data_IF_279026888004
#
_entry.id   IF_279026888004
#
_cell.length_a   1.000
_cell.length_b   1.000
_cell.length_c   1.000
_cell.angle_alpha   90.00
_cell.angle_beta   90.00
_cell.angle_gamma   90.00
#
_symmetry.space_group_name_H-M   'P 1'
#
loop_
_entity.id
_entity.type
_entity.pdbx_description
1 polymer ?
#
# COMPACT_ATOMS: atom_id res chain seq x y z
N UNK A 1 9.93 28.51 29.10
CA UNK A 1 10.71 26.87 29.49
C UNK A 1 10.79 26.44 31.21
N UNK A 2 9.92 25.44 31.08
CA UNK A 2 9.30 25.08 32.16
C UNK A 2 8.93 26.63 33.28
N UNK A 3 9.62 27.30 34.18
CA UNK A 3 8.69 28.67 35.13
C UNK A 3 9.59 29.79 34.51
N UNK A 4 10.57 29.62 33.68
CA UNK A 4 10.95 30.88 32.90
C UNK A 4 10.55 31.26 31.86
N UNK A 5 10.53 32.58 31.81
CA UNK A 5 10.32 33.49 30.91
C UNK A 5 11.44 33.90 29.78
N UNK A 6 11.30 33.44 28.55
CA UNK A 6 12.07 34.56 27.71
C UNK A 6 11.15 35.31 26.75
N UNK A 7 11.74 36.87 26.84
CA UNK A 7 11.13 37.35 25.69
C UNK A 7 11.91 37.68 24.82
N UNK A 8 11.23 38.20 22.90
CA UNK A 8 12.10 38.40 21.65
C UNK A 8 11.38 37.55 21.11
N UNK A 9 12.74 37.35 19.78
CA UNK A 9 12.20 37.03 18.44
C UNK A 9 11.95 38.07 17.37
N UNK A 10 11.74 37.14 16.27
CA UNK A 10 11.56 37.80 15.06
C UNK A 10 10.30 37.53 14.45
N UNK A 11 9.41 38.21 14.26
CA UNK A 11 7.71 37.70 13.69
C UNK A 11 7.72 38.19 12.24
N UNK A 12 8.15 38.13 11.27
CA UNK A 12 7.85 38.34 9.51
C UNK A 12 7.40 37.10 8.25
N UNK A 13 6.16 38.11 7.91
CA UNK A 13 5.80 36.90 6.57
C UNK A 13 5.35 35.36 6.79
N UNK A 14 4.75 35.70 7.79
CA UNK A 14 4.09 34.40 8.79
C UNK A 14 4.63 33.36 8.91
N UNK A 15 5.97 34.06 9.51
CA UNK A 15 6.81 33.16 10.07
C UNK A 15 7.52 33.81 11.17
N UNK A 16 7.60 32.98 12.72
CA UNK A 16 8.33 33.17 13.59
C UNK A 16 9.27 32.69 13.83
N UNK A 17 10.77 33.48 14.05
CA UNK A 17 11.81 32.63 14.57
C UNK A 17 12.00 33.42 16.61
N UNK A 18 12.02 32.13 17.13
CA UNK A 18 13.53 32.28 18.51
C UNK A 18 14.54 32.18 18.83
N UNK A 19 15.11 32.62 19.20
CA UNK A 19 16.77 32.29 19.38
C UNK A 19 16.57 30.84 21.54
N UNK A 20 16.80 30.14 21.00
CA UNK A 20 16.59 28.87 21.87
C UNK A 20 17.51 28.00 22.48
N UNK A 21 18.71 28.33 21.80
CA UNK A 21 20.06 27.25 21.88
C UNK A 21 20.43 27.00 23.44
N UNK A 22 20.99 28.57 23.99
CA UNK A 22 20.97 28.08 25.07
C UNK A 22 19.59 27.89 26.53
N UNK A 23 18.86 28.08 26.05
CA UNK A 23 17.69 27.76 26.88
C UNK A 23 16.95 26.91 27.01
N UNK A 24 16.89 25.99 26.16
CA UNK A 24 16.37 24.57 26.28
C UNK A 24 17.85 23.55 26.07
N UNK A 25 17.52 23.15 26.89
CA UNK A 25 18.70 22.19 27.33
C UNK A 25 18.56 20.28 27.36
N UNK A 26 17.31 19.79 27.55
CA UNK A 26 17.04 18.70 27.30
C UNK A 26 15.65 18.65 26.98
N UNK A 27 15.76 17.00 26.23
CA UNK A 27 14.15 16.74 24.64
C UNK A 27 13.22 16.45 25.94
N UNK A 28 13.65 16.63 27.48
CA UNK A 28 11.86 16.71 28.65
C UNK A 28 11.47 18.18 28.88
N UNK A 29 12.54 19.03 28.56
CA UNK A 29 11.40 20.37 29.03
C UNK A 29 10.79 20.81 28.34
N UNK A 30 9.87 21.42 29.15
CA UNK A 30 8.54 21.98 28.40
C UNK A 30 8.77 23.20 27.94
N UNK A 31 8.15 23.46 26.94
CA UNK A 31 8.48 24.62 26.12
C UNK A 31 6.88 25.09 25.70
N UNK A 32 6.53 26.25 26.59
CA UNK A 32 5.25 27.43 26.02
C UNK A 32 5.79 28.09 25.33
N UNK A 33 4.69 28.12 24.24
CA UNK A 33 5.06 29.37 23.28
C UNK A 33 3.74 30.19 23.13
N UNK A 34 4.02 32.21 23.62
CA UNK A 34 3.30 33.13 23.65
C UNK A 34 2.95 33.51 22.67
N UNK A 35 1.90 33.61 21.86
CA UNK A 35 1.55 34.85 21.16
C UNK A 35 1.13 36.32 21.30
N UNK A 36 1.68 37.64 20.97
CA UNK A 36 0.80 38.54 21.47
C UNK A 36 0.77 39.31 20.45
N UNK A 37 -0.17 40.50 21.03
CA UNK A 37 -0.80 41.35 19.74
C UNK A 37 0.55 42.66 20.11
N UNK A 38 0.19 43.85 19.14
CA UNK A 38 0.97 44.89 19.45
C UNK A 38 1.01 45.56 20.76
N UNK A 39 -0.26 45.50 21.51
CA UNK A 39 -0.53 45.88 22.41
C UNK A 39 -0.22 45.00 23.47
N UNK A 40 0.47 43.83 23.47
CA UNK A 40 0.53 43.10 24.59
C UNK A 40 -0.46 41.84 25.27
N UNK A 41 -1.45 42.01 24.15
CA UNK A 41 -2.70 41.11 24.54
C UNK A 41 -2.00 39.36 24.37
N UNK A 42 -2.31 39.04 24.76
CA UNK A 42 -2.48 37.21 24.75
C UNK A 42 -3.13 36.84 23.39
N UNK A 43 -3.22 36.62 22.02
CA UNK A 43 -3.53 35.77 20.81
C UNK A 43 -3.21 34.56 21.14
N UNK A 44 -2.60 33.57 21.49
CA UNK A 44 -2.34 32.16 21.18
C UNK A 44 -1.26 31.73 22.12
N UNK A 45 -1.34 30.33 22.89
CA UNK A 45 -0.43 29.92 23.15
C UNK A 45 -0.24 27.99 22.72
N UNK A 46 0.82 27.67 22.75
CA UNK A 46 1.30 26.22 22.16
C UNK A 46 2.24 26.00 22.96
N UNK A 47 2.45 24.66 23.50
CA UNK A 47 3.32 23.75 23.58
C UNK A 47 4.26 23.21 22.33
N UNK A 48 5.63 23.37 22.37
CA UNK A 48 6.71 22.86 21.44
C UNK A 48 7.13 21.25 21.77
N UNK A 49 7.12 20.45 21.03
CA UNK A 49 7.74 19.19 21.69
C UNK A 49 8.96 18.98 21.51
N UNK A 50 10.34 19.18 22.09
CA UNK A 50 11.21 19.09 22.04
C UNK A 50 11.98 18.11 21.37
N UNK A 51 12.29 17.72 20.69
CA UNK A 51 12.70 16.46 20.10
C UNK A 51 14.71 16.19 20.38
N UNK A 52 15.30 15.19 20.71
CA UNK A 52 16.84 14.79 20.26
C UNK A 52 17.20 14.47 18.65
N UNK A 53 18.19 15.31 17.98
CA UNK A 53 18.45 15.05 16.40
C UNK A 53 17.41 16.27 15.40
N UNK A 54 18.32 15.90 14.44
CA UNK A 54 17.35 16.40 13.55
C UNK A 54 16.06 15.81 12.81
N UNK A 55 15.13 16.02 12.66
CA UNK A 55 14.46 15.31 12.13
C UNK A 55 14.23 14.96 10.82
N UNK A 56 14.44 13.61 11.18
CA UNK A 56 14.63 12.40 9.72
C UNK A 56 13.64 12.62 8.38
N UNK A 57 13.46 13.06 7.73
CA UNK A 57 11.83 12.68 6.69
C UNK A 57 12.51 11.74 5.84
N UNK A 58 11.94 10.87 6.05
CA UNK A 58 11.98 9.41 5.12
C UNK A 58 11.12 9.56 4.41
N UNK A 59 11.24 8.92 3.35
CA UNK A 59 10.97 8.95 2.15
C UNK A 59 10.57 7.28 1.31
N UNK A 60 10.29 7.01 0.70
CA UNK A 60 9.79 5.22 -0.11
C UNK A 60 8.52 5.34 -0.87
N UNK A 61 8.85 3.64 -1.64
CA UNK A 61 7.98 3.44 -2.72
C UNK A 61 7.66 2.30 -2.40
N UNK A 62 6.99 1.32 -3.27
CA UNK A 62 7.00 0.15 -3.32
C UNK A 62 6.08 -0.01 -4.96
N UNK A 63 6.58 -0.78 -6.03
CA UNK A 63 5.84 -1.54 -6.46
C UNK A 63 5.38 -3.14 -6.51
N UNK A 64 4.55 -3.66 -6.54
CA UNK A 64 3.86 -4.76 -6.52
C UNK A 64 3.54 -5.13 -8.04
N UNK A 65 4.01 -6.54 -7.82
CA UNK A 65 3.54 -7.54 -9.27
C UNK A 65 2.43 -8.10 -8.89
N UNK A 66 1.94 -8.85 -10.25
CA UNK A 66 0.40 -9.38 -9.76
C UNK A 66 0.76 -10.62 -9.05
N UNK A 67 0.15 -11.63 -8.23
CA UNK A 67 -0.02 -12.94 -7.69
C UNK A 67 -0.74 -13.67 -8.18
N UNK A 68 -0.27 -14.97 -9.26
CA UNK A 68 -1.09 -15.94 -9.64
C UNK A 68 -1.56 -16.76 -8.69
N UNK A 69 -3.01 -17.04 -8.38
CA UNK A 69 -3.80 -17.80 -7.02
C UNK A 69 -4.51 -18.38 -8.05
N UNK A 70 -3.96 -20.10 -7.95
CA UNK A 70 -2.70 -20.49 -6.89
C UNK A 70 -2.05 -20.47 -8.03
N UNK A 71 -0.78 -20.76 -7.64
CA UNK A 71 0.24 -20.54 -8.73
C UNK A 71 1.62 -20.07 -8.01
N UNK A 72 1.86 -19.07 -7.95
CA UNK A 72 2.68 -18.30 -6.72
C UNK A 72 2.69 -18.39 -5.61
N UNK A 73 4.17 -18.32 -5.20
CA UNK A 73 4.20 -18.71 -3.89
C UNK A 73 4.86 -17.58 -2.49
N UNK A 74 4.96 -16.64 -3.44
CA UNK A 74 5.58 -15.21 -2.86
C UNK A 74 4.51 -14.04 -3.74
N UNK A 75 4.37 -13.10 -3.00
CA UNK A 75 4.29 -11.57 -3.73
C UNK A 75 5.63 -10.90 -3.86
N UNK A 76 6.05 -10.73 -5.08
CA UNK A 76 7.26 -9.88 -5.26
C UNK A 76 6.96 -8.37 -5.72
N UNK A 77 8.06 -7.64 -5.71
CA UNK A 77 7.69 -6.36 -6.20
C UNK A 77 9.22 -5.58 -6.23
N UNK A 78 9.19 -4.26 -6.00
CA UNK A 78 10.43 -3.19 -5.52
C UNK A 78 10.05 -1.95 -4.78
N UNK A 79 11.58 -2.06 -4.24
CA UNK A 79 10.95 -0.54 -3.15
C UNK A 79 12.20 0.08 -3.66
N UNK A 80 12.09 1.46 -2.75
CA UNK A 80 13.10 2.51 -2.79
C UNK A 80 13.41 3.35 -1.56
N UNK A 81 14.46 3.92 -1.22
CA UNK A 81 14.88 4.78 -0.47
C UNK A 81 14.94 3.98 0.97
N UNK A 82 14.03 4.85 1.59
CA UNK A 82 14.24 4.42 3.20
C UNK A 82 12.82 3.18 3.69
N UNK A 83 12.78 2.35 2.84
CA UNK A 83 11.44 1.55 2.88
C UNK A 83 12.35 -0.09 3.42
N UNK A 84 12.20 -0.02 5.13
CA UNK A 84 12.67 -0.78 5.62
C UNK A 84 11.96 -2.56 5.82
N UNK A 85 10.60 -2.27 5.94
CA UNK A 85 9.99 -3.47 5.88
C UNK A 85 7.98 -3.03 5.13
N UNK A 86 7.69 -4.55 5.32
CA UNK A 86 6.04 -4.29 4.74
C UNK A 86 5.40 -5.41 5.84
N UNK A 87 4.34 -4.77 5.84
CA UNK A 87 2.89 -5.31 6.32
C UNK A 87 2.11 -5.83 5.42
N UNK A 88 1.36 -6.66 5.11
CA UNK A 88 0.45 -7.58 4.16
C UNK A 88 -0.58 -7.95 4.70
N UNK A 89 -1.99 -7.47 4.78
CA UNK A 89 -3.16 -7.53 4.90
C UNK A 89 -3.81 -8.33 4.30
N UNK A 90 -4.32 -9.25 4.20
CA UNK A 90 -5.17 -10.49 3.93
C UNK A 90 -6.32 -10.53 4.64
N UNK A 91 -7.33 -10.04 3.68
CA UNK A 91 -8.78 -10.46 3.91
C UNK A 91 -8.62 -9.70 5.92
N UNK A 92 -8.48 -8.65 6.02
CA UNK A 92 -8.12 -7.97 7.29
C UNK A 92 -7.40 -8.40 8.19
N UNK A 93 -6.37 -9.68 8.02
CA UNK A 93 -5.79 -10.04 8.77
C UNK A 93 -4.22 -9.75 8.46
N UNK A 94 -3.48 -9.01 9.36
CA UNK A 94 -1.84 -9.00 8.99
C UNK A 94 -1.03 -9.53 9.15
N UNK A 95 0.09 -9.58 8.38
CA UNK A 95 1.54 -10.64 8.30
C UNK A 95 2.27 -10.11 8.06
N UNK A 96 3.53 -9.85 8.85
CA UNK A 96 4.76 -9.14 8.97
C UNK A 96 5.62 -10.15 8.82
N UNK A 97 6.77 -9.60 7.78
CA UNK A 97 7.68 -10.16 6.94
C UNK A 97 8.54 -9.96 5.94
N UNK A 98 9.05 -10.92 5.43
CA UNK A 98 9.55 -10.82 3.76
C UNK A 98 11.37 -10.25 3.70
N UNK A 99 11.78 -10.71 3.03
CA UNK A 99 13.11 -10.33 2.41
C UNK A 99 13.18 -9.20 1.62
N UNK A 100 14.08 -8.19 1.70
CA UNK A 100 14.40 -7.09 0.88
C UNK A 100 15.77 -7.10 0.74
N UNK A 101 16.62 -7.45 -0.59
CA UNK A 101 18.00 -6.96 -1.18
C UNK A 101 17.59 -6.79 -2.59
N UNK A 102 18.84 -5.76 -2.67
CA UNK A 102 18.87 -5.09 -3.89
C UNK A 102 17.76 -4.34 -4.60
N UNK A 103 16.69 -3.67 -3.82
CA UNK A 103 15.57 -2.55 -4.59
C UNK A 103 14.67 -4.03 -4.46
N UNK A 104 14.30 -5.05 -4.39
CA UNK A 104 13.77 -6.09 -4.57
C UNK A 104 12.94 -6.71 -3.17
N UNK A 105 11.83 -6.69 -3.00
CA UNK A 105 11.18 -7.84 -1.61
C UNK A 105 10.64 -9.01 -2.50
N UNK A 106 10.47 -9.89 -1.05
CA UNK A 106 9.92 -10.88 -1.62
C UNK A 106 9.21 -11.52 -0.30
N UNK A 107 7.61 -11.92 -0.01
CA UNK A 107 6.73 -11.93 1.13
C UNK A 107 5.86 -13.17 0.83
N UNK A 108 6.54 -14.03 1.53
CA UNK A 108 5.90 -15.66 1.38
C UNK A 108 4.55 -15.50 1.76
N UNK A 109 3.41 -15.62 0.77
CA UNK A 109 2.14 -15.71 0.73
C UNK A 109 1.58 -17.07 0.37
N UNK A 110 1.73 -18.22 0.00
CA UNK A 110 1.51 -19.46 -0.94
C UNK A 110 0.40 -19.74 0.63
N UNK A 111 0.62 -19.79 2.04
CA UNK A 111 -0.63 -20.66 2.67
C UNK A 111 -1.20 -19.34 3.52
N UNK A 112 -1.01 -18.20 3.09
CA UNK A 112 -2.04 -17.11 3.33
C UNK A 112 -3.22 -16.49 2.62
N UNK A 113 -2.57 -16.64 0.98
CA UNK A 113 -3.59 -16.23 -0.30
C UNK A 113 -4.36 -17.23 -1.08
N UNK A 114 -5.22 -18.04 -0.48
CA UNK A 114 -5.56 -19.11 -1.00
C UNK A 114 -6.68 -19.09 -2.17
N UNK A 115 -7.22 -17.92 -2.52
CA UNK A 115 -7.88 -17.29 -2.84
C UNK A 115 -7.99 -16.05 -4.32
N UNK A 116 -8.18 -16.47 -5.59
CA UNK A 116 -7.87 -15.50 -6.05
C UNK A 116 -8.80 -13.46 -5.92
N UNK A 117 -10.18 -14.28 -5.30
CA UNK A 117 -10.96 -13.56 -4.45
C UNK A 117 -10.69 -12.44 -3.44
N UNK A 118 -9.49 -13.15 -2.66
CA UNK A 118 -9.23 -11.99 -0.76
C UNK A 118 -8.48 -10.81 -1.67
N UNK A 119 -9.19 -10.01 -0.69
CA UNK A 119 -8.64 -8.70 -0.55
C UNK A 119 -6.91 -8.37 0.07
N UNK A 120 -6.15 -7.96 -1.07
CA UNK A 120 -4.52 -8.02 -0.14
C UNK A 120 -4.57 -6.71 -0.26
N UNK A 121 -3.50 -6.22 0.30
CA UNK A 121 -3.02 -4.87 0.98
C UNK A 121 -1.84 -4.98 1.46
N UNK A 122 -0.61 -3.81 0.67
CA UNK A 122 0.79 -3.99 1.54
C UNK A 122 1.02 -2.91 1.57
N UNK A 123 0.99 -2.38 2.41
CA UNK A 123 2.18 -1.26 3.38
C UNK A 123 3.23 -1.18 3.45
N UNK A 124 4.13 -0.27 3.54
CA UNK A 124 5.43 -0.08 3.53
C UNK A 124 6.56 0.73 4.40
N UNK A 125 6.80 0.65 5.74
CA UNK A 125 6.99 1.58 6.44
C UNK A 125 8.81 1.83 6.38
N UNK A 126 9.18 2.55 6.87
CA UNK A 126 10.23 2.95 7.54
C UNK A 126 11.18 2.23 8.89
N UNK A 127 12.29 2.31 9.00
CA UNK A 127 12.80 1.64 10.30
C UNK A 127 12.71 2.37 11.59
N UNK A 128 11.48 3.14 11.80
CA UNK A 128 10.76 3.73 12.87
C UNK A 128 9.08 3.75 12.49
N UNK A 129 8.77 2.83 12.01
CA UNK A 129 7.55 2.17 11.97
C UNK A 129 6.78 3.18 11.26
N UNK A 130 6.74 4.43 10.38
CA UNK A 130 6.14 5.29 9.86
C UNK A 130 5.34 4.64 8.71
N UNK A 131 4.57 4.83 8.09
CA UNK A 131 4.30 4.15 6.67
C UNK A 131 4.24 4.96 5.60
N UNK A 132 5.11 4.48 4.32
CA UNK A 132 5.75 5.39 3.50
C UNK A 132 5.03 5.09 2.11
N UNK A 133 4.54 4.14 2.15
CA UNK A 133 3.64 3.67 0.52
C UNK A 133 2.72 2.79 0.91
N UNK A 134 1.40 2.58 0.36
CA UNK A 134 0.30 1.35 0.45
C UNK A 134 -0.01 1.27 -0.93
N UNK A 135 -0.33 -0.20 -1.24
CA UNK A 135 -0.36 -0.49 -2.53
C UNK A 135 -1.38 -1.95 -2.19
N UNK A 136 -2.64 -2.29 -3.14
CA UNK A 136 -3.31 -3.27 -3.32
C UNK A 136 -2.32 -4.38 -4.34
N UNK A 137 -2.84 -5.56 -3.60
CA UNK A 137 -1.86 -6.50 -4.88
C UNK A 137 -2.72 -7.15 -5.46
N UNK A 138 -2.93 -7.13 -6.87
CA UNK A 138 -3.83 -7.62 -7.59
C UNK A 138 -3.22 -9.07 -7.98
N UNK A 139 -4.73 -10.27 -7.47
CA UNK A 139 -4.80 -10.98 -7.69
C UNK A 139 -5.15 -11.88 -8.79
N UNK A 140 -3.89 -12.56 -9.84
CA UNK A 140 -4.94 -13.45 -10.65
C UNK A 140 -5.30 -14.72 -11.02
N UNK A 141 -6.77 -14.90 -10.92
CA UNK A 141 -7.07 -16.31 -10.93
C UNK A 141 -6.61 -17.04 -12.36
N UNK A 142 -6.55 -18.70 -12.19
CA UNK A 142 -6.45 -19.50 -13.23
C UNK A 142 -7.34 -18.69 -14.31
N UNK A 143 -6.93 -18.81 -15.41
CA UNK A 143 -7.88 -18.38 -16.83
C UNK A 143 -9.17 -19.09 -16.67
N UNK A 144 -9.89 -18.53 -17.09
CA UNK A 144 -10.92 -19.37 -16.70
C UNK A 144 -11.19 -20.57 -18.04
N UNK A 145 -10.89 -21.94 -17.52
CA UNK A 145 -10.44 -22.70 -19.30
C UNK A 145 -11.47 -22.37 -20.29
N UNK A 146 -10.86 -22.45 -21.44
CA UNK A 146 -11.69 -22.13 -22.65
C UNK A 146 -12.68 -23.38 -22.53
N UNK A 147 -14.02 -22.95 -22.12
CA UNK A 147 -14.57 -23.93 -22.03
C UNK A 147 -15.33 -23.93 -23.97
N UNK A 148 -14.56 -25.41 -24.72
CA UNK A 148 -14.96 -25.46 -25.69
C UNK A 148 -16.59 -25.57 -26.04
N UNK A 149 -17.23 -24.88 -26.84
CA UNK A 149 -18.39 -25.70 -26.85
C UNK A 149 -18.99 -25.42 -28.25
N UNK A 150 -20.05 -26.45 -28.37
CA UNK A 150 -20.41 -26.62 -29.88
C UNK A 150 -21.74 -26.95 -30.29
N UNK A 151 -22.86 -26.71 -30.86
CA UNK A 151 -24.18 -27.00 -30.55
C UNK A 151 -24.22 -28.13 -32.02
N UNK A 152 -24.64 -28.88 -32.56
CA UNK A 152 -25.28 -29.28 -33.77
C UNK A 152 -27.27 -29.42 -33.97
N UNK A 153 -27.20 -28.96 -35.15
CA UNK A 153 -28.80 -28.68 -35.31
C UNK A 153 -29.20 -30.27 -36.44
N UNK A 154 -29.51 -31.12 -36.44
CA UNK A 154 -29.64 -31.77 -37.43
C UNK A 154 -31.24 -31.56 -38.15
N UNK A 155 -31.31 -31.97 -39.18
CA UNK A 155 -32.26 -32.14 -40.36
C UNK A 155 -33.08 -32.61 -40.25
N UNK A 156 -34.36 -32.92 -40.18
CA UNK A 156 -35.30 -34.31 -40.48
C UNK A 156 -34.74 -35.14 -41.48
N UNK A 157 -34.91 -36.30 -41.44
CA UNK A 157 -34.67 -37.56 -42.37
C UNK A 157 -35.67 -37.98 -42.75
N UNK A 158 -36.38 -37.65 -43.74
CA UNK A 158 -37.24 -38.62 -44.56
C UNK A 158 -36.70 -40.16 -44.89
N UNK A 159 -37.55 -41.42 -44.32
CA UNK A 159 -36.99 -42.24 -44.69
C UNK A 159 -37.13 -43.45 -45.38
N UNK A 160 -36.66 -43.97 -46.86
CA UNK A 160 -36.36 -44.39 -47.83
C UNK A 160 -36.32 -43.66 -48.79
N UNK A 161 -36.00 -42.47 -48.47
CA UNK A 161 -35.63 -40.88 -49.23
C UNK A 161 -34.30 -40.26 -49.41
N UNK A 162 -34.54 -40.34 -47.98
CA UNK A 162 -32.80 -39.26 -47.89
C UNK A 162 -31.78 -40.86 -47.79
N UNK A 163 -30.66 -40.57 -48.06
CA UNK A 163 -29.34 -41.49 -47.81
C UNK A 163 -28.08 -40.98 -46.62
N UNK A 164 -28.16 -39.64 -46.36
CA UNK A 164 -27.39 -38.72 -45.17
C UNK A 164 -28.04 -38.65 -44.36
N UNK A 165 -27.87 -38.36 -43.31
CA UNK A 165 -28.13 -37.22 -41.89
C UNK A 165 -27.41 -36.03 -42.34
N UNK A 166 -27.97 -34.80 -42.21
CA UNK A 166 -27.69 -33.53 -42.47
C UNK A 166 -27.64 -32.49 -41.47
N UNK A 167 -27.34 -31.54 -41.36
CA UNK A 167 -27.52 -30.46 -40.16
C UNK A 167 -26.67 -29.53 -40.46
N UNK A 168 -26.37 -28.91 -39.31
CA UNK A 168 -25.49 -27.09 -39.10
C UNK A 168 -24.88 -27.49 -37.64
N UNK A 169 -23.67 -26.69 -37.77
CA UNK A 169 -22.98 -26.59 -36.50
C UNK A 169 -22.75 -25.54 -36.48
N UNK A 170 -22.12 -25.02 -35.12
CA UNK A 170 -21.83 -24.09 -34.53
C UNK A 170 -21.07 -24.57 -33.87
N UNK A 171 -19.94 -23.14 -33.34
CA UNK A 171 -18.60 -23.58 -32.72
C UNK A 171 -17.76 -24.40 -32.60
N UNK A 172 -17.15 -25.05 -32.00
CA UNK A 172 -15.21 -26.01 -32.05
C UNK A 172 -15.39 -27.53 -32.96
N UNK A 173 -16.58 -27.60 -33.20
CA UNK A 173 -17.40 -29.10 -33.75
C UNK A 173 -16.58 -29.43 -34.76
N UNK A 174 -15.82 -30.69 -34.67
CA UNK A 174 -14.66 -31.13 -35.84
C UNK A 174 -15.30 -32.64 -35.89
N UNK A 175 -16.22 -33.14 -35.43
CA UNK A 175 -16.64 -34.52 -35.86
C UNK A 175 -18.04 -34.91 -35.27
N UNK A 176 -19.08 -35.76 -35.81
CA UNK A 176 -20.17 -36.15 -35.96
C UNK A 176 -20.78 -37.25 -36.20
#
# INVERSE_FOLDING_TARGET
VGDKVYKGGTVANGTFTFYAFDKIKNATDIVTIHAYDSVGELLDTKTLKVVTGVPVVTKGSITVNDMLVPGDKNITGTYTDDVHHVVVTVDDKDYKGGTFVDGEFKFYAFDKITSASSTVTMQAFDKAGKVLDMKTVKLVGPEAENVIKGTITPNALVLGTDKNITGTYSGEVKSV
#
